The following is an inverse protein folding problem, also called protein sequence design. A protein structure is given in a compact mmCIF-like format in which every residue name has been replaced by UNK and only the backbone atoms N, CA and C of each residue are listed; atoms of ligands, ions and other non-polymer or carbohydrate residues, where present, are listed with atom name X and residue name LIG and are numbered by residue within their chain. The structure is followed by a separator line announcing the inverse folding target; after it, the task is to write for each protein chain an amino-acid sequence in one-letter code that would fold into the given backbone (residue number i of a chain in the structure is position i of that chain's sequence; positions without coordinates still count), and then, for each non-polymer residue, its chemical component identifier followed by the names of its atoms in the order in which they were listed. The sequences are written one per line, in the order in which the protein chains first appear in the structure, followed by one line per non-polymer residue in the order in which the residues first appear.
data_IF_444815755423
#
_entry.id   IF_444815755423
#
_cell.length_a   1.000
_cell.length_b   1.000
_cell.length_c   1.000
_cell.angle_alpha   90.00
_cell.angle_beta   90.00
_cell.angle_gamma   90.00
#
_symmetry.space_group_name_H-M   'P 1'
#
loop_
_entity.id
_entity.type
_entity.pdbx_description
1 polymer ?
#
# COMPACT_ATOMS: atom_id res chain seq x y z
N UNK A 1 -2.15 2.62 -19.15
CA UNK A 1 -1.45 1.73 -18.25
C UNK A 1 -2.28 1.89 -17.12
N UNK A 2 -2.05 0.76 -16.35
CA UNK A 2 -2.73 0.48 -14.79
C UNK A 2 -1.79 0.70 -13.41
N UNK A 3 -2.52 1.54 -12.52
CA UNK A 3 -1.37 1.83 -11.52
C UNK A 3 -2.55 1.24 -10.48
N UNK A 4 -1.74 0.79 -9.22
CA UNK A 4 -2.74 1.07 -7.78
C UNK A 4 -2.15 2.56 -7.22
N UNK A 5 -3.36 2.86 -6.47
CA UNK A 5 -2.63 3.54 -5.41
C UNK A 5 -3.06 3.27 -3.85
N UNK A 6 -2.25 3.15 -2.74
CA UNK A 6 -2.33 2.89 -1.44
C UNK A 6 -2.77 4.45 -0.64
N UNK A 7 -3.45 4.30 -0.12
CA UNK A 7 -3.98 5.41 0.65
C UNK A 7 -3.80 5.30 2.62
N UNK A 8 -3.14 5.43 3.27
CA UNK A 8 -3.09 5.34 4.98
C UNK A 8 -4.51 5.28 5.16
N UNK A 9 -4.65 4.61 6.18
CA UNK A 9 -5.63 4.65 7.25
C UNK A 9 -6.99 5.29 6.79
N UNK A 10 -7.36 4.96 5.52
CA UNK A 10 -8.83 5.19 4.47
C UNK A 10 -9.65 3.89 4.83
N UNK A 11 -10.51 3.85 5.53
CA UNK A 11 -11.45 3.36 6.02
C UNK A 11 -12.90 3.79 4.90
N UNK A 12 -13.19 3.47 3.74
CA UNK A 12 -14.38 4.18 2.92
C UNK A 12 -15.78 4.57 3.89
N UNK A 13 -15.89 5.44 3.60
CA UNK A 13 -17.08 5.77 4.23
C UNK A 13 -17.18 6.10 5.43
N UNK A 14 -16.29 6.31 6.27
CA UNK A 14 -15.90 6.36 7.94
C UNK A 14 -15.90 8.27 7.78
N UNK A 15 -15.91 8.97 9.23
CA UNK A 15 -15.55 10.29 8.93
C UNK A 15 -14.18 11.04 8.53
N UNK A 16 -13.93 11.58 8.28
CA UNK A 16 -12.90 12.29 7.49
C UNK A 16 -12.58 11.63 6.38
N UNK A 17 -13.06 10.35 5.72
CA UNK A 17 -12.75 9.51 4.87
C UNK A 17 -13.64 9.98 3.45
N UNK A 18 -13.14 9.34 2.74
CA UNK A 18 -14.08 9.42 1.35
C UNK A 18 -14.78 8.38 1.24
N UNK A 19 -15.90 8.13 0.64
CA UNK A 19 -16.56 7.18 0.23
C UNK A 19 -15.92 6.73 -1.07
N UNK A 20 -16.40 5.63 -1.82
CA UNK A 20 -16.24 4.66 -2.50
C UNK A 20 -16.42 5.59 -3.92
N UNK A 21 -17.18 6.57 -4.23
CA UNK A 21 -17.70 6.99 -4.83
C UNK A 21 -17.10 8.35 -5.31
N UNK A 22 -16.72 8.95 -3.75
CA UNK A 22 -15.77 9.71 -4.11
C UNK A 22 -14.30 9.77 -4.06
N UNK A 23 -14.14 8.83 -3.95
CA UNK A 23 -12.52 8.32 -4.18
C UNK A 23 -12.53 7.70 -5.21
N UNK A 24 -13.23 6.94 -6.28
CA UNK A 24 -13.35 6.76 -7.44
C UNK A 24 -13.45 8.28 -8.96
N UNK A 25 -14.30 9.17 -8.35
CA UNK A 25 -14.94 10.39 -8.78
C UNK A 25 -13.51 11.09 -8.49
N UNK A 26 -12.75 11.65 -7.74
CA UNK A 26 -11.54 12.47 -8.07
C UNK A 26 -10.24 11.70 -8.98
N UNK A 27 -10.48 10.37 -8.82
CA UNK A 27 -9.16 10.30 -9.80
C UNK A 27 -9.62 10.34 -11.31
N UNK A 28 -11.48 9.82 -11.60
CA UNK A 28 -11.90 10.73 -12.80
C UNK A 28 -11.92 12.15 -13.22
N UNK A 29 -11.97 12.52 -12.17
CA UNK A 29 -11.75 14.34 -12.58
C UNK A 29 -10.47 14.82 -12.53
N UNK A 30 -9.34 14.08 -12.01
CA UNK A 30 -7.83 14.16 -12.14
C UNK A 30 -7.02 13.32 -13.48
N UNK A 31 -8.27 13.13 -14.46
CA UNK A 31 -8.11 12.72 -16.05
C UNK A 31 -7.43 11.12 -16.02
N UNK A 32 -7.85 10.27 -14.88
CA UNK A 32 -7.74 8.84 -14.98
C UNK A 32 -8.89 8.79 -16.07
N UNK A 33 -8.31 7.35 -17.03
CA UNK A 33 -9.17 7.10 -18.02
C UNK A 33 -10.41 6.04 -16.89
N UNK A 34 -9.76 4.89 -16.41
CA UNK A 34 -11.02 4.70 -15.24
C UNK A 34 -10.36 4.94 -13.86
N UNK A 35 -11.67 4.36 -12.86
CA UNK A 35 -11.29 4.52 -11.68
C UNK A 35 -11.87 3.12 -10.77
N UNK A 36 -11.32 2.39 -10.10
CA UNK A 36 -11.95 1.43 -9.26
C UNK A 36 -11.65 0.88 -7.89
N UNK A 37 -11.84 1.03 -7.01
CA UNK A 37 -11.72 0.71 -5.90
C UNK A 37 -11.39 -0.93 -5.46
N UNK A 38 -10.33 -0.69 -4.58
CA UNK A 38 -9.97 -2.25 -4.63
C UNK A 38 -10.31 -2.89 -3.00
N UNK A 39 -11.14 -3.64 -2.44
CA UNK A 39 -11.69 -3.71 -0.77
C UNK A 39 -12.19 -2.23 -0.65
N UNK A 40 -12.13 -1.93 1.42
CA UNK A 40 -12.60 -0.96 1.55
C UNK A 40 -11.52 0.05 2.44
N UNK A 41 -10.30 -0.79 2.13
CA UNK A 41 -9.14 -0.49 2.98
C UNK A 41 -8.18 1.21 1.99
N UNK A 42 -8.81 1.73 1.46
CA UNK A 42 -8.22 2.76 0.94
C UNK A 42 -7.15 2.27 -0.31
N UNK A 43 -7.54 0.99 -0.90
CA UNK A 43 -6.41 0.86 -2.12
C UNK A 43 -7.49 1.30 -3.14
N UNK A 44 -7.04 1.48 -4.54
CA UNK A 44 -8.29 1.67 -5.66
C UNK A 44 -6.90 1.68 -7.07
N UNK A 45 -7.47 0.82 -8.40
CA UNK A 45 -6.58 0.61 -9.56
C UNK A 45 -7.33 1.57 -10.42
N UNK A 46 -6.27 2.49 -11.06
CA UNK A 46 -6.71 3.88 -11.79
C UNK A 46 -5.91 3.34 -13.28
N UNK A 47 -6.65 3.80 -14.42
CA UNK A 47 -5.52 3.50 -15.90
C UNK A 47 -5.77 5.23 -16.60
N UNK A 48 -4.10 5.42 -16.32
CA UNK A 48 -3.98 6.14 -17.39
C UNK A 48 -3.67 6.29 -18.63
N UNK A 49 -3.37 6.75 -19.81
CA UNK A 49 -3.26 7.32 -21.35
C UNK A 49 -1.72 6.56 -21.06
N UNK A 50 -1.01 6.43 -22.27
CA UNK A 50 0.10 6.00 -22.18
C UNK A 50 1.06 7.56 -22.30
N UNK A 51 0.66 8.70 -22.68
CA UNK A 51 1.13 9.55 -23.25
C UNK A 51 0.97 10.51 -21.84
N UNK A 52 0.28 10.03 -20.76
CA UNK A 52 -0.33 10.67 -19.39
C UNK A 52 0.88 10.03 -17.98
N UNK A 53 1.12 10.96 -17.52
CA UNK A 53 1.95 10.68 -16.05
C UNK A 53 0.97 10.05 -15.08
N UNK A 54 1.45 9.41 -14.61
CA UNK A 54 0.42 8.84 -12.96
C UNK A 54 0.52 9.35 -11.89
N UNK A 55 1.66 10.28 -11.72
CA UNK A 55 1.99 11.13 -10.07
C UNK A 55 1.13 12.11 -10.92
N UNK A 56 0.97 12.99 -11.87
CA UNK A 56 -0.05 14.10 -11.36
C UNK A 56 -1.59 13.86 -11.37
N UNK A 57 -1.89 12.83 -12.15
CA UNK A 57 -3.50 12.15 -11.61
C UNK A 57 -3.31 12.04 -10.36
N UNK A 58 -2.50 11.04 -9.30
CA UNK A 58 -2.50 10.74 -7.81
C UNK A 58 -2.77 12.85 -7.36
N UNK A 59 -1.63 13.25 -7.73
CA UNK A 59 -1.79 14.23 -6.79
C UNK A 59 -2.61 15.35 -7.09
N UNK A 60 -3.37 15.17 -7.91
CA UNK A 60 -4.12 16.28 -8.22
C UNK A 60 -5.75 15.40 -7.59
N UNK A 61 -6.03 13.84 -7.75
CA UNK A 61 -7.16 13.18 -6.86
C UNK A 61 -6.21 13.61 -5.96
N UNK A 62 -5.64 13.85 -4.89
CA UNK A 62 -5.13 13.78 -3.59
C UNK A 62 -5.83 14.94 -3.16
N UNK A 63 -5.84 16.17 -3.85
CA UNK A 63 -5.72 17.68 -3.63
C UNK A 63 -7.50 17.60 -3.57
N UNK A 64 -7.93 17.34 -4.85
CA UNK A 64 -9.47 16.74 -4.71
C UNK A 64 -10.44 15.87 -3.41
N UNK A 65 -9.81 15.40 -2.86
CA UNK A 65 -9.90 14.78 -1.56
C UNK A 65 -9.93 15.46 -0.40
N UNK A 66 -8.64 15.93 -0.54
CA UNK A 66 -8.37 16.54 1.00
C UNK A 66 -9.45 18.13 0.76
N UNK A 67 -10.04 18.37 0.09
CA UNK A 67 -11.12 19.54 0.00
C UNK A 67 -12.43 18.79 -0.05
N UNK A 68 -12.44 18.09 -0.46
CA UNK A 68 -14.30 17.18 -0.52
C UNK A 68 -14.63 16.73 1.00
N UNK A 69 -13.92 16.37 1.47
CA UNK A 69 -13.74 15.61 2.74
C UNK A 69 -12.39 15.68 3.73
N UNK A 70 -11.28 16.51 3.49
CA UNK A 70 -10.74 16.65 4.46
C UNK A 70 -9.09 15.77 4.48
N UNK A 71 -9.34 14.79 3.28
CA UNK A 71 -8.15 13.51 3.43
C UNK A 71 -6.91 14.07 4.03
N UNK A 72 -5.70 13.51 4.79
CA UNK A 72 -4.50 14.41 4.98
C UNK A 72 -3.46 12.98 4.70
N UNK A 73 -4.16 12.21 4.44
CA UNK A 73 -3.76 11.04 4.46
C UNK A 73 -2.34 10.56 3.03
N UNK A 74 -0.98 10.31 3.15
CA UNK A 74 -0.35 10.11 2.12
C UNK A 74 -1.02 8.73 1.32
N UNK A 75 -0.49 9.05 -0.03
CA UNK A 75 -1.01 7.94 -1.50
C UNK A 75 0.21 7.91 -1.50
N UNK A 76 0.46 6.11 -2.07
CA UNK A 76 1.69 5.51 -2.60
C UNK A 76 0.74 4.83 -4.12
N UNK A 77 1.90 4.94 -5.33
CA UNK A 77 1.40 4.42 -6.26
C UNK A 77 2.58 3.26 -6.64
N UNK A 78 1.53 2.58 -7.19
CA UNK A 78 2.98 1.55 -8.38
C UNK A 78 2.07 1.05 -9.30
N UNK A 79 3.06 0.11 -10.38
CA UNK A 79 2.39 0.06 -11.42
C UNK A 79 2.05 -1.67 -11.18
N UNK A 80 0.41 -1.36 -12.17
CA UNK A 80 -0.12 -3.40 -11.64
C UNK A 80 1.15 -4.08 -12.27
N UNK A 81 1.85 -4.00 -13.35
CA UNK A 81 2.56 -4.60 -13.81
C UNK A 81 3.86 -5.25 -13.00
N UNK A 82 4.26 -3.99 -11.85
CA UNK A 82 5.30 -4.30 -11.21
C UNK A 82 4.23 -5.26 -9.83
N UNK A 83 3.68 -5.07 -9.56
CA UNK A 83 3.02 -5.89 -8.53
C UNK A 83 2.83 -7.23 -8.92
N UNK A 84 2.58 -7.36 -10.19
CA UNK A 84 2.63 -8.58 -10.95
C UNK A 84 3.54 -9.39 -10.82
N UNK A 85 4.72 -8.44 -11.35
CA UNK A 85 6.40 -8.98 -11.24
C UNK A 85 6.97 -9.37 -9.54
N UNK A 86 6.57 -8.82 -9.02
CA UNK A 86 6.58 -8.95 -7.03
C UNK A 86 5.64 -10.27 -6.70
N UNK A 87 4.01 -10.25 -7.30
CA UNK A 87 3.85 -11.46 -6.89
C UNK A 87 3.98 -12.97 -7.69
N UNK A 88 4.97 -12.74 -8.79
CA UNK A 88 5.62 -14.12 -9.45
C UNK A 88 6.68 -14.08 -8.94
N UNK A 89 7.55 -13.12 -8.45
CA UNK A 89 8.60 -13.71 -7.63
C UNK A 89 8.73 -14.60 -6.16
N UNK A 90 7.59 -14.40 -5.80
CA UNK A 90 7.17 -15.00 -4.30
C UNK A 90 7.77 -15.01 -2.81
N UNK A 91 7.97 -13.64 -2.56
CA UNK A 91 8.82 -12.89 -1.50
C UNK A 91 8.58 -13.38 -0.25
N UNK A 92 7.41 -14.24 -0.32
CA UNK A 92 7.38 -15.48 0.68
C UNK A 92 7.18 -17.10 0.41
N UNK A 93 8.05 -17.41 -0.45
CA UNK A 93 8.42 -18.84 -0.75
C UNK A 93 9.26 -19.37 0.48
N UNK A 94 9.08 -20.71 0.72
CA UNK A 94 9.77 -21.05 2.06
C UNK A 94 9.71 -20.42 3.39
N UNK A 95 8.57 -19.37 3.32
CA UNK A 95 8.47 -19.24 4.76
C UNK A 95 7.36 -20.58 5.58
N UNK A 96 7.19 -20.57 6.49
CA UNK A 96 6.35 -21.25 7.15
C UNK A 96 5.56 -20.35 7.88
N UNK A 97 4.35 -20.57 7.21
CA UNK A 97 3.60 -19.10 7.95
C UNK A 97 1.93 -19.72 8.93
N UNK A 98 2.41 -20.66 9.73
CA UNK A 98 1.91 -21.66 10.47
C UNK A 98 1.17 -20.60 11.52
N UNK A 99 2.76 -19.72 12.29
CA UNK A 99 2.50 -18.92 13.68
C UNK A 99 2.76 -17.84 12.77
N UNK A 100 2.36 -16.95 11.41
CA UNK A 100 2.44 -16.00 11.21
C UNK A 100 0.35 -15.55 11.17
N UNK A 101 0.77 -14.07 11.74
CA UNK A 101 -0.47 -13.88 11.88
C UNK A 101 -0.89 -13.18 10.11
N UNK A 102 -0.17 -12.38 9.48
CA UNK A 102 -0.40 -11.77 8.53
C UNK A 102 1.15 -11.62 7.20
N UNK A 103 1.33 -12.28 6.51
CA UNK A 103 2.23 -11.79 5.37
C UNK A 103 2.19 -10.21 5.19
N UNK A 104 2.93 -9.46 4.84
CA UNK A 104 2.31 -8.14 4.56
C UNK A 104 3.51 -7.30 4.02
N UNK A 105 3.31 -6.40 2.96
CA UNK A 105 4.23 -5.76 2.12
C UNK A 105 3.96 -4.01 2.28
N UNK A 106 4.99 -3.17 2.80
CA UNK A 106 4.95 -2.02 3.15
C UNK A 106 5.40 -1.27 1.96
N UNK A 107 4.75 -0.19 1.62
CA UNK A 107 5.34 0.92 0.57
C UNK A 107 5.64 2.01 0.90
N UNK A 108 6.91 2.44 0.23
CA UNK A 108 7.74 3.34 0.88
C UNK A 108 8.15 4.85 -0.19
N UNK A 109 8.03 5.50 -0.03
CA UNK A 109 8.47 6.81 -0.90
C UNK A 109 9.24 6.57 -1.59
N UNK A 110 10.04 6.63 -2.67
CA UNK A 110 11.14 6.85 -3.64
C UNK A 110 12.26 7.32 -3.09
N UNK A 111 12.29 8.34 -2.12
CA UNK A 111 13.96 8.42 -1.16
C UNK A 111 13.39 8.22 0.04
N UNK A 112 13.06 7.13 0.42
CA UNK A 112 12.73 6.90 2.12
C UNK A 112 14.36 6.69 2.03
N UNK A 113 14.93 7.06 3.52
CA UNK A 113 16.21 6.27 4.22
C UNK A 113 16.40 5.02 4.22
N UNK A 114 17.84 4.64 4.29
CA UNK A 114 18.16 3.45 4.11
C UNK A 114 17.43 2.42 5.39
N UNK A 115 16.77 1.71 5.14
CA UNK A 115 16.51 0.79 6.37
C UNK A 115 17.83 -0.30 6.95
N UNK A 116 17.69 -1.08 7.98
CA UNK A 116 19.01 -2.29 8.28
C UNK A 116 19.06 -2.87 7.20
N UNK A 117 20.24 -3.40 7.63
CA UNK A 117 20.20 -4.67 6.76
C UNK A 117 19.43 -6.18 7.26
N UNK A 118 18.54 -6.65 5.88
CA UNK A 118 17.57 -7.87 6.34
C UNK A 118 18.13 -8.66 6.14
N UNK A 119 17.58 -9.93 7.43
CA UNK A 119 16.65 -9.67 7.69
C UNK A 119 16.52 -9.02 9.49
N UNK A 120 15.57 -8.60 9.73
CA UNK A 120 15.20 -8.03 11.08
C UNK A 120 14.64 -8.01 11.51
N UNK A 121 14.68 -8.06 13.46
CA UNK A 121 13.27 -8.50 14.05
C UNK A 121 12.87 -7.02 15.00
N UNK A 122 11.74 -7.09 15.32
CA UNK A 122 11.52 -5.93 15.89
C UNK A 122 11.96 -6.14 17.49
N UNK A 123 11.81 -5.28 18.09
CA UNK A 123 12.17 -5.50 19.72
C UNK A 123 11.10 -6.45 20.32
N UNK A 124 9.91 -5.86 20.17
CA UNK A 124 8.95 -6.71 20.42
C UNK A 124 8.94 -8.61 19.82
N UNK A 125 9.41 -8.48 19.05
CA UNK A 125 10.04 -9.75 18.33
C UNK A 125 8.54 -10.29 17.19
N UNK A 126 7.70 -9.23 17.29
CA UNK A 126 6.22 -9.04 16.38
C UNK A 126 6.03 -9.22 15.40
N UNK A 127 7.50 -8.39 14.78
CA UNK A 127 7.15 -7.93 13.46
C UNK A 127 8.59 -8.26 12.94
N UNK A 128 8.98 -9.42 11.90
CA UNK A 128 9.81 -9.47 11.19
C UNK A 128 10.12 -9.18 10.34
N UNK A 129 11.18 -8.32 9.39
CA UNK A 129 11.40 -7.65 8.33
C UNK A 129 12.37 -8.58 7.72
N UNK A 130 11.58 -9.04 6.01
CA UNK A 130 12.57 -10.36 5.43
C UNK A 130 13.39 -9.72 4.57
N UNK A 131 12.66 -9.01 3.78
CA UNK A 131 13.94 -7.92 2.81
C UNK A 131 12.98 -6.73 2.39
N UNK A 132 14.01 -5.77 1.63
CA UNK A 132 13.20 -4.53 0.67
C UNK A 132 13.91 -4.95 -0.83
N UNK A 133 12.74 -4.07 -1.57
CA UNK A 133 12.99 -4.73 -3.03
C UNK A 133 12.54 -3.29 -3.20
N UNK A 134 13.38 -2.25 -3.68
CA UNK A 134 13.47 -0.88 -3.69
C UNK A 134 12.60 0.03 -3.12
N UNK A 135 11.79 -0.02 -3.10
CA UNK A 135 10.72 1.01 -1.92
C UNK A 135 9.41 -0.28 -1.54
N UNK A 136 9.54 -1.45 -1.63
CA UNK A 136 8.50 -2.56 -1.40
C UNK A 136 9.44 -2.90 0.12
N UNK A 137 8.94 -3.03 1.21
CA UNK A 137 9.58 -3.63 2.08
C UNK A 137 8.66 -4.91 2.47
N UNK A 138 9.20 -6.25 2.91
CA UNK A 138 8.42 -7.92 2.91
C UNK A 138 8.61 -8.02 4.44
N UNK A 139 7.32 -8.40 5.05
CA UNK A 139 7.46 -8.39 6.32
C UNK A 139 6.14 -9.50 6.90
N UNK A 140 6.65 -10.20 7.90
CA UNK A 140 5.59 -11.13 8.46
C UNK A 140 5.16 -9.92 9.73
N UNK A 141 3.62 -10.20 9.92
CA UNK A 141 3.35 -9.83 11.07
C UNK A 141 3.13 -11.25 12.66
N UNK A 142 3.56 -10.97 13.76
CA UNK A 142 3.07 -12.18 14.48
C UNK A 142 1.97 -11.89 15.54
N UNK A 143 1.12 -12.42 16.16
CA UNK A 143 0.55 -12.20 17.26
C UNK A 143 1.59 -12.73 18.32
N UNK A 144 1.71 -11.53 19.42
CA UNK A 144 2.06 -11.81 20.90
C UNK A 144 1.49 -11.39 22.12
N UNK A 145 1.10 -11.91 22.80
CA UNK A 145 -0.12 -11.83 23.98
C UNK A 145 -1.41 -11.65 23.11
N UNK A 146 -2.13 -10.74 22.96
CA UNK A 146 -3.51 -10.57 22.55
C UNK A 146 -3.12 -9.70 21.28
N UNK A 147 -2.09 -9.40 20.81
CA UNK A 147 -2.22 -8.35 19.82
C UNK A 147 -0.70 -8.66 18.45
N UNK A 148 -1.59 -8.21 17.47
CA UNK A 148 -0.31 -8.65 15.88
C UNK A 148 0.46 -7.14 16.37
N UNK A 149 1.38 -7.73 15.57
CA UNK A 149 2.53 -7.07 15.04
C UNK A 149 2.23 -5.52 14.54
N UNK A 150 2.71 -4.98 13.89
CA UNK A 150 2.06 -2.84 13.22
C UNK A 150 3.44 -3.27 12.20
N UNK A 151 3.95 -3.61 10.92
CA UNK A 151 4.84 -3.43 10.09
C UNK A 151 4.62 -1.94 9.91
N UNK A 152 3.52 -0.93 9.47
CA UNK A 152 3.49 0.19 9.12
C UNK A 152 4.12 1.04 10.83
N UNK A 153 3.98 0.62 11.76
CA UNK A 153 4.67 1.47 13.01
C UNK A 153 5.96 1.23 12.98
N UNK A 154 6.26 0.04 12.86
CA UNK A 154 7.95 -0.57 12.96
C UNK A 154 8.75 0.29 12.02
N UNK A 155 8.06 0.64 10.48
CA UNK A 155 8.91 0.73 9.56
C UNK A 155 9.04 2.75 9.67
N UNK A 156 7.91 3.14 10.10
CA UNK A 156 6.99 4.20 10.63
C UNK A 156 8.74 4.81 11.71
N UNK A 157 8.25 4.24 12.72
CA UNK A 157 9.76 4.63 13.50
C UNK A 157 10.24 4.55 13.66
N UNK A 158 11.02 3.57 12.50
CA UNK A 158 12.55 3.24 11.91
C UNK A 158 12.76 4.34 10.45
N UNK A 159 12.01 5.03 9.82
CA UNK A 159 12.48 5.99 8.80
C UNK A 159 12.04 7.11 9.15
N UNK A 160 11.01 7.15 10.17
CA UNK A 160 10.69 8.71 10.65
C UNK A 160 9.77 9.32 9.40
N UNK A 161 9.81 8.48 8.46
CA UNK A 161 8.65 8.63 7.65
C UNK A 161 7.89 7.65 7.73
N UNK A 162 6.34 8.70 6.72
CA UNK A 162 5.02 7.18 6.31
C UNK A 162 5.39 5.99 5.90
N UNK A 163 4.53 5.46 6.02
CA UNK A 163 4.08 4.32 4.62
C UNK A 163 2.91 3.78 5.17
N UNK A 164 2.91 2.82 4.28
CA UNK A 164 1.18 2.01 3.79
C UNK A 164 1.72 0.65 3.79
N UNK A 165 1.06 -0.07 4.78
CA UNK A 165 0.77 -1.58 4.49
C UNK A 165 -0.35 -2.21 4.42
N UNK A 166 0.13 -3.33 3.42
CA UNK A 166 -1.47 -4.03 3.11
C UNK A 166 -0.45 -5.66 3.08
N UNK A 167 -2.06 -6.56 3.43
CA UNK A 167 -1.73 -7.87 3.68
C UNK A 167 -1.58 -8.13 2.22
N UNK A 168 -0.17 -9.04 2.11
CA UNK A 168 -0.04 -9.93 0.89
C UNK A 168 -0.98 -10.15 0.22
N UNK A 169 -1.94 -10.92 0.86
CA UNK A 169 -2.78 -11.33 -0.23
C UNK A 169 -3.99 -10.59 -0.90
N UNK A 170 -3.98 -9.43 -0.24
CA UNK A 170 -4.76 -7.65 -1.17
C UNK A 170 -3.94 -7.31 -2.78
N UNK A 171 -2.68 -7.64 -2.56
CA UNK A 171 -1.68 -7.29 -3.20
C UNK A 171 -2.15 -8.70 -4.73
N UNK A 172 -2.14 -10.16 -4.54
CA UNK A 172 -2.32 -11.23 -5.00
C UNK A 172 -3.62 -11.32 -5.74
N UNK A 173 -4.83 -10.71 -5.02
CA UNK A 173 -6.20 -10.66 -5.46
C UNK A 173 -6.11 -9.17 -6.38
N UNK A 174 -5.84 -8.32 -6.06
CA UNK A 174 -5.64 -7.02 -7.02
C UNK A 174 -4.45 -7.39 -8.13
N UNK A 175 -3.92 -8.06 -8.26
CA UNK A 175 -3.03 -8.16 -9.51
C UNK A 175 -4.13 -9.36 -10.24
N UNK A 176 -4.56 -10.42 -9.60
CA UNK A 176 -5.70 -11.33 -10.35
C UNK A 176 -6.97 -10.29 -10.87
N UNK A 177 -7.60 -9.88 -10.31
CA UNK A 177 -8.35 -8.77 -10.87
C UNK A 177 -8.44 -8.05 -11.92
N UNK A 178 -6.76 -6.94 -12.14
CA UNK A 178 -6.48 -6.08 -12.24
C UNK A 178 -5.07 -6.30 -13.46
N UNK A 179 -4.51 -7.17 -12.99
CA UNK A 179 -3.51 -7.58 -13.96
C UNK A 179 -3.50 -7.68 -15.22
#
# INVERSE_FOLDING_TARGET
MKFAAFFRNVNLGRPHCPSKAQLEQAFLDAGAASAASFLVNGTLVYAVPRAARAGPVLAAAVARLQQQCGLKEPAYIRRVDHLAALVGADPFAGIDTSDVYECCVSFLAPRAPALPPSPWRSRRGDVDVLHCNGTEVFSLSRTIGNTPGSPNALLEKTLGLPATTRAWNTIVRLVAKHG
#
